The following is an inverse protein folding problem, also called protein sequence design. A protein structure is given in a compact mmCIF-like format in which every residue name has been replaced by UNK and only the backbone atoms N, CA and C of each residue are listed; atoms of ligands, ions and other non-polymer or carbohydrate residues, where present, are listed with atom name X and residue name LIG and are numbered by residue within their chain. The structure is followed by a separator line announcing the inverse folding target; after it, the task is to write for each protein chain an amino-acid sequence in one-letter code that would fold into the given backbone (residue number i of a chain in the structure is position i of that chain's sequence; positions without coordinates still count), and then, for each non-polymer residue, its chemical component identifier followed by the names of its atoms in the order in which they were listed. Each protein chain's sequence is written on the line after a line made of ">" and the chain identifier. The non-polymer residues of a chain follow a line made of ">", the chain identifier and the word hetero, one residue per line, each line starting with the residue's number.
data_IF_420737935736
#
_entry.id   IF_420737935736
#
_cell.length_a   1.000
_cell.length_b   1.000
_cell.length_c   1.000
_cell.angle_alpha   90.00
_cell.angle_beta   90.00
_cell.angle_gamma   90.00
#
_symmetry.space_group_name_H-M   'P 1'
#
loop_
_entity.id
_entity.type
_entity.pdbx_description
1 polymer ?
#
# COMPACT_ATOMS: atom_id res chain seq x y z
N UNK A 1 -67.70 -1.51 32.70
CA UNK A 1 -66.43 -0.59 31.76
C UNK A 1 -65.54 -1.46 30.94
N UNK A 2 -65.69 -1.29 29.75
CA UNK A 2 -64.95 -2.05 28.91
C UNK A 2 -64.12 -1.57 28.16
N UNK A 3 -62.64 -2.70 27.91
CA UNK A 3 -61.86 -1.43 27.60
C UNK A 3 -61.34 -1.53 26.33
N UNK A 4 -61.40 -0.52 25.80
CA UNK A 4 -61.86 0.15 24.49
C UNK A 4 -60.59 0.36 23.31
N UNK A 5 -59.33 0.20 24.80
CA UNK A 5 -57.81 0.42 23.94
C UNK A 5 -56.96 -0.69 23.34
N UNK A 6 -57.60 -1.90 23.47
CA UNK A 6 -56.71 -3.35 23.55
C UNK A 6 -56.02 -3.08 22.02
N UNK A 7 -56.43 -2.95 20.97
CA UNK A 7 -56.18 -3.47 19.77
C UNK A 7 -55.14 -2.59 19.25
N UNK A 8 -54.80 -1.22 19.45
CA UNK A 8 -54.12 -0.17 18.95
C UNK A 8 -52.74 -0.56 19.64
N UNK A 9 -52.89 -0.87 21.75
CA UNK A 9 -51.56 -1.53 21.66
C UNK A 9 -50.54 -2.82 21.21
N UNK A 10 -51.98 -3.84 20.61
CA UNK A 10 -51.25 -5.32 20.42
C UNK A 10 -50.42 -4.69 18.85
N UNK A 11 -50.97 -3.89 18.29
CA UNK A 11 -49.61 -3.58 17.15
C UNK A 11 -48.70 -3.16 17.01
N UNK A 12 -48.84 -1.87 18.03
CA UNK A 12 -47.80 -1.54 18.98
C UNK A 12 -46.24 -2.38 19.44
N UNK A 13 -47.07 -3.56 20.16
CA UNK A 13 -46.08 -4.56 21.15
C UNK A 13 -45.75 -5.61 19.97
N UNK A 14 -46.20 -5.64 18.56
CA UNK A 14 -45.70 -6.70 17.75
C UNK A 14 -44.87 -6.20 16.77
N UNK A 15 -44.86 -4.53 16.14
CA UNK A 15 -43.81 -4.28 15.73
C UNK A 15 -42.44 -3.94 16.79
N UNK A 16 -43.09 -3.74 18.06
CA UNK A 16 -41.65 -3.69 18.88
C UNK A 16 -40.77 -4.77 19.02
N UNK A 17 -41.67 -6.08 18.74
CA UNK A 17 -41.34 -7.38 19.05
C UNK A 17 -40.44 -7.43 17.78
N UNK A 18 -40.92 -7.20 16.39
CA UNK A 18 -40.29 -7.73 15.49
C UNK A 18 -39.43 -6.76 15.01
N UNK A 19 -39.13 -5.52 15.72
CA UNK A 19 -37.90 -4.78 15.56
C UNK A 19 -36.76 -5.41 16.64
N UNK A 20 -37.09 -5.89 17.57
CA UNK A 20 -36.33 -6.45 18.91
C UNK A 20 -35.44 -7.84 17.98
N UNK A 21 -36.11 -8.62 17.27
CA UNK A 21 -35.72 -9.94 16.63
C UNK A 21 -34.66 -9.60 15.73
N UNK A 22 -35.03 -8.58 14.74
CA UNK A 22 -34.18 -8.08 13.55
C UNK A 22 -33.16 -7.32 14.29
N UNK A 23 -33.05 -6.55 15.23
CA UNK A 23 -31.70 -6.21 15.98
C UNK A 23 -30.82 -7.02 16.41
N UNK A 24 -31.59 -8.41 16.82
CA UNK A 24 -30.71 -9.76 17.97
C UNK A 24 -30.35 -10.76 16.87
N UNK A 25 -31.25 -10.80 15.34
CA UNK A 25 -30.78 -10.99 14.35
C UNK A 25 -29.94 -10.78 13.87
N UNK A 26 -29.48 -9.54 13.41
CA UNK A 26 -28.28 -8.83 12.61
C UNK A 26 -27.44 -8.44 13.68
N UNK A 27 -27.77 -8.42 15.31
CA UNK A 27 -26.70 -8.28 16.36
C UNK A 27 -26.38 -9.78 16.07
N UNK A 28 -26.79 -10.82 15.93
CA UNK A 28 -26.02 -12.07 16.16
C UNK A 28 -25.47 -12.52 15.06
N UNK A 29 -25.56 -12.37 14.04
CA UNK A 29 -24.94 -12.17 12.41
C UNK A 29 -24.14 -11.53 12.77
N UNK A 30 -23.78 -10.22 12.91
CA UNK A 30 -22.41 -9.63 13.27
C UNK A 30 -21.59 -10.20 14.39
N UNK A 31 -22.03 -10.48 15.41
CA UNK A 31 -21.10 -10.81 15.76
C UNK A 31 -20.57 -12.26 16.30
N UNK A 32 -20.94 -13.39 15.05
CA UNK A 32 -20.68 -14.35 14.26
C UNK A 32 -19.46 -13.75 13.59
N UNK A 33 -19.26 -12.62 12.77
CA UNK A 33 -18.18 -11.95 11.44
C UNK A 33 -17.43 -12.03 12.32
N UNK A 34 -17.58 -11.42 13.90
CA UNK A 34 -16.32 -11.14 15.05
C UNK A 34 -15.68 -12.37 15.32
N UNK A 35 -16.39 -12.97 16.20
CA UNK A 35 -16.59 -14.49 16.02
C UNK A 35 -16.27 -15.53 15.01
N UNK A 36 -16.14 -15.73 14.55
CA UNK A 36 -15.89 -16.93 13.47
C UNK A 36 -15.99 -17.95 14.47
N UNK A 37 -16.98 -18.98 14.43
CA UNK A 37 -16.59 -19.80 15.37
C UNK A 37 -15.59 -20.77 14.74
N UNK A 38 -13.85 -20.54 15.21
CA UNK A 38 -13.44 -21.23 15.03
C UNK A 38 -13.37 -22.87 14.76
N UNK A 39 -14.50 -23.60 14.66
CA UNK A 39 -14.62 -24.76 15.33
C UNK A 39 -14.54 -25.95 13.52
N UNK A 40 -14.47 -25.32 12.73
CA UNK A 40 -14.91 -26.43 11.32
C UNK A 40 -13.94 -25.86 10.18
N UNK A 41 -13.04 -24.84 10.07
CA UNK A 41 -12.09 -24.88 9.26
C UNK A 41 -10.28 -24.23 9.68
N UNK A 42 -9.50 -25.13 10.09
CA UNK A 42 -8.04 -25.05 9.47
C UNK A 42 -7.50 -24.35 10.39
N UNK A 43 -6.04 -24.99 11.06
CA UNK A 43 -5.57 -24.56 12.12
C UNK A 43 -4.87 -23.02 11.60
N UNK A 44 -4.81 -22.44 10.58
CA UNK A 44 -4.55 -21.20 9.91
C UNK A 44 -4.44 -20.13 10.91
N UNK A 45 -5.83 -19.65 10.55
CA UNK A 45 -6.02 -18.28 11.06
C UNK A 45 -5.94 -18.48 12.47
N UNK A 46 -5.70 -19.63 13.20
CA UNK A 46 -5.26 -19.62 15.06
C UNK A 46 -3.67 -19.09 15.04
N UNK A 47 -2.94 -19.58 13.95
CA UNK A 47 -1.66 -19.31 13.79
C UNK A 47 -1.17 -17.87 13.42
N UNK A 48 -1.75 -17.24 12.52
CA UNK A 48 -2.05 -15.84 11.87
C UNK A 48 -2.52 -14.85 13.27
N UNK A 49 -3.42 -15.15 14.05
CA UNK A 49 -3.83 -14.29 15.18
C UNK A 49 -3.06 -14.46 16.23
N UNK A 50 -2.34 -15.49 16.29
CA UNK A 50 -1.12 -15.71 17.14
C UNK A 50 0.04 -14.65 16.63
N UNK A 51 0.37 -14.89 15.50
CA UNK A 51 1.59 -13.91 15.14
C UNK A 51 1.16 -12.57 15.12
N UNK A 52 0.03 -11.91 14.67
CA UNK A 52 -0.52 -10.42 14.72
C UNK A 52 -0.16 -10.09 16.33
N UNK A 53 -0.89 -10.62 17.19
CA UNK A 53 -0.53 -10.96 19.05
C UNK A 53 0.91 -10.31 18.64
N UNK A 54 1.80 -11.05 18.53
CA UNK A 54 3.00 -11.34 19.08
C UNK A 54 3.86 -10.02 18.28
N UNK A 55 3.16 -9.61 16.94
CA UNK A 55 4.19 -8.08 16.29
C UNK A 55 3.52 -7.16 17.08
N UNK A 56 2.21 -7.14 17.86
CA UNK A 56 1.76 -5.75 18.61
C UNK A 56 2.62 -6.03 19.33
N UNK A 57 2.64 -6.73 20.68
CA UNK A 57 3.42 -6.49 21.60
C UNK A 57 4.61 -5.84 21.52
N UNK A 58 5.41 -6.28 20.30
CA UNK A 58 6.90 -6.09 19.76
C UNK A 58 6.82 -4.79 19.52
N UNK A 59 6.17 -4.03 18.80
CA UNK A 59 6.00 -2.71 18.23
C UNK A 59 5.75 -1.85 19.56
N UNK A 60 4.38 -2.30 20.68
CA UNK A 60 4.54 -1.13 21.98
C UNK A 60 5.54 -1.05 22.56
N UNK A 61 6.27 -2.59 22.73
CA UNK A 61 7.66 -2.48 23.83
C UNK A 61 8.96 -1.64 23.22
N UNK A 62 8.90 -0.96 21.92
CA UNK A 62 10.11 -0.62 21.28
C UNK A 62 9.65 1.00 20.89
N UNK A 63 8.87 1.26 21.59
CA UNK A 63 7.85 2.82 21.01
C UNK A 63 8.83 3.97 22.62
N UNK A 64 9.39 2.97 23.46
CA UNK A 64 10.09 3.75 24.67
C UNK A 64 11.11 4.51 24.27
N UNK A 65 11.58 4.24 23.23
CA UNK A 65 13.48 5.35 23.08
C UNK A 65 13.52 5.56 21.48
N UNK A 66 12.11 6.75 20.99
CA UNK A 66 12.36 7.02 19.69
C UNK A 66 13.29 8.01 19.79
N UNK A 67 14.20 8.28 19.72
CA UNK A 67 15.54 9.41 19.68
C UNK A 67 15.60 9.99 18.61
N UNK A 68 14.73 11.29 18.07
CA UNK A 68 15.38 11.67 16.61
C UNK A 68 16.70 12.26 16.57
N UNK A 69 17.53 12.46 17.23
CA UNK A 69 19.06 12.73 17.02
C UNK A 69 19.53 11.91 16.33
N UNK A 70 19.60 10.48 16.89
CA UNK A 70 20.21 9.15 16.32
C UNK A 70 20.06 9.31 14.87
N UNK A 71 19.28 9.28 14.76
CA UNK A 71 18.90 9.35 13.05
C UNK A 71 20.05 10.63 12.42
N UNK A 72 20.20 11.49 12.37
CA UNK A 72 20.41 12.50 12.14
C UNK A 72 22.33 12.98 12.40
N UNK A 73 22.51 11.96 13.08
CA UNK A 73 23.82 11.71 12.89
C UNK A 73 24.75 10.66 11.71
N UNK A 74 23.88 9.48 11.34
CA UNK A 74 23.80 8.35 10.74
C UNK A 74 23.91 8.62 9.51
N UNK A 75 23.53 9.48 9.00
CA UNK A 75 22.72 9.35 7.61
C UNK A 75 23.31 10.42 6.36
N UNK A 76 24.66 11.42 6.93
CA UNK A 76 25.30 12.45 6.21
C UNK A 76 26.99 11.88 6.34
N UNK A 77 27.68 10.97 5.46
CA UNK A 77 28.62 11.46 5.24
C UNK A 77 28.94 11.42 4.01
N UNK A 78 28.95 12.61 3.21
CA UNK A 78 29.53 12.47 1.62
C UNK A 78 28.82 13.79 0.45
N UNK A 79 27.75 14.43 0.75
CA UNK A 79 28.03 15.91 0.36
C UNK A 79 29.58 16.67 -0.23
N UNK A 80 30.01 15.73 -1.10
CA UNK A 80 31.48 16.51 -1.76
C UNK A 80 31.11 17.14 -3.16
N UNK A 81 30.67 17.97 -3.37
CA UNK A 81 31.21 19.11 -4.42
C UNK A 81 32.22 18.40 -5.41
N UNK A 82 32.05 18.07 -6.47
CA UNK A 82 32.48 17.91 -8.08
C UNK A 82 31.82 18.75 -9.10
N UNK A 83 32.37 20.13 -8.81
CA UNK A 83 32.49 21.18 -10.08
C UNK A 83 33.88 20.20 -10.54
N UNK A 84 33.97 20.49 -12.12
CA UNK A 84 34.52 20.05 -12.75
C UNK A 84 34.62 19.75 -14.20
N UNK A 85 35.32 20.80 -15.35
CA UNK A 85 34.68 20.73 -16.85
C UNK A 85 35.30 19.93 -17.44
N UNK A 86 35.27 19.84 -18.73
CA UNK A 86 35.98 19.51 -20.03
C UNK A 86 36.12 18.27 -20.72
N UNK A 87 35.83 18.26 -22.34
CA UNK A 87 36.29 17.65 -23.44
C UNK A 87 35.74 16.76 -23.77
N UNK A 88 34.54 16.45 -24.96
CA UNK A 88 34.78 16.14 -26.58
C UNK A 88 35.90 15.06 -26.48
N UNK A 89 35.16 13.79 -27.52
CA UNK A 89 34.79 13.58 -28.77
C UNK A 89 34.91 11.78 -28.27
N UNK A 90 34.31 11.20 -29.74
CA UNK A 90 33.40 11.24 -30.96
C UNK A 90 32.33 10.09 -30.92
N UNK A 91 31.77 10.60 -31.85
CA UNK A 91 30.47 9.55 -32.08
C UNK A 91 30.45 7.98 -32.48
N UNK A 92 29.05 7.23 -31.76
CA UNK A 92 28.58 6.40 -32.10
C UNK A 92 27.15 6.16 -32.28
N UNK A 93 26.52 6.46 -33.64
CA UNK A 93 24.96 5.77 -34.17
C UNK A 93 24.21 5.30 -33.25
N UNK A 94 23.02 6.49 -33.12
CA UNK A 94 22.04 6.08 -33.52
C UNK A 94 20.54 5.12 -32.97
N UNK A 95 20.44 6.52 -32.23
CA UNK A 95 18.34 6.80 -31.98
C UNK A 95 18.37 7.75 -31.32
N UNK A 96 17.34 8.49 -32.24
CA UNK A 96 16.67 9.96 -32.30
C UNK A 96 16.52 9.99 -30.97
N UNK A 97 17.18 10.56 -29.70
CA UNK A 97 16.69 11.44 -28.76
C UNK A 97 16.63 12.64 -28.91
N UNK A 98 15.33 13.25 -28.84
CA UNK A 98 15.18 14.66 -28.73
C UNK A 98 15.82 15.42 -27.88
N UNK A 99 16.69 16.36 -28.01
CA UNK A 99 17.17 17.31 -27.24
C UNK A 99 16.29 18.00 -26.51
N UNK A 100 15.22 17.56 -25.55
CA UNK A 100 14.45 18.35 -25.27
C UNK A 100 15.00 18.84 -23.60
N UNK A 101 14.87 20.24 -23.69
CA UNK A 101 15.17 21.63 -22.61
C UNK A 101 14.72 20.58 -21.32
N UNK A 102 15.86 20.69 -20.67
CA UNK A 102 15.82 20.40 -19.22
C UNK A 102 14.37 19.21 -18.36
N UNK A 103 13.86 18.91 -19.15
CA UNK A 103 12.35 17.92 -18.41
C UNK A 103 12.75 17.03 -17.67
N UNK A 104 12.89 17.38 -16.35
CA UNK A 104 13.13 16.54 -15.21
C UNK A 104 11.52 15.44 -15.15
N UNK A 105 12.09 14.13 -15.25
CA UNK A 105 10.88 12.97 -14.78
C UNK A 105 11.18 12.72 -13.55
N UNK A 106 10.21 12.43 -12.61
CA UNK A 106 9.66 12.02 -11.77
C UNK A 106 10.79 10.58 -11.35
N UNK A 107 11.40 10.74 -9.89
CA UNK A 107 11.88 9.66 -9.84
C UNK A 107 10.81 8.51 -9.43
N UNK A 108 11.01 7.59 -9.75
CA UNK A 108 9.87 6.37 -9.54
C UNK A 108 10.97 5.21 -8.35
N UNK A 109 10.45 5.49 -7.25
CA UNK A 109 10.54 4.50 -5.84
C UNK A 109 10.15 3.31 -6.28
N UNK A 110 9.47 3.00 -6.55
CA UNK A 110 8.99 1.57 -6.92
C UNK A 110 7.52 1.31 -7.87
N UNK A 111 7.27 0.37 -7.82
CA UNK A 111 6.08 -0.38 -8.18
C UNK A 111 5.07 -1.00 -7.37
N UNK A 112 4.19 -1.18 -6.95
CA UNK A 112 3.52 -2.17 -5.91
C UNK A 112 2.33 -3.01 -6.98
N UNK A 113 2.05 -4.57 -6.40
CA UNK A 113 0.63 -4.66 -7.41
C UNK A 113 0.06 -5.23 -5.79
N UNK A 114 -1.27 -4.64 -6.12
CA UNK A 114 -1.86 -4.84 -5.31
C UNK A 114 -3.26 -5.86 -5.56
N UNK A 115 -3.57 -6.63 -4.95
CA UNK A 115 -4.99 -7.53 -5.52
C UNK A 115 -6.00 -7.26 -4.41
N UNK A 116 -7.23 -7.36 -4.86
CA UNK A 116 -8.09 -7.06 -4.34
C UNK A 116 -8.49 -8.41 -3.46
N UNK A 117 -10.15 -8.01 -2.88
CA UNK A 117 -10.73 -9.51 -2.58
C UNK A 117 -11.40 -10.00 -3.54
N UNK A 118 -11.40 -9.83 -4.80
CA UNK A 118 -11.90 -10.43 -5.85
C UNK A 118 -10.51 -11.58 -6.53
N UNK A 119 -9.39 -10.86 -6.48
CA UNK A 119 -8.32 -11.14 -6.95
C UNK A 119 -8.00 -10.44 -8.38
N UNK A 120 -8.96 -9.25 -8.24
CA UNK A 120 -8.25 -8.23 -8.95
C UNK A 120 -6.88 -7.78 -8.90
N UNK A 121 -6.13 -7.80 -10.00
CA UNK A 121 -4.35 -7.16 -9.88
C UNK A 121 -4.74 -5.90 -10.40
N UNK A 122 -4.08 -5.04 -9.42
CA UNK A 122 -3.54 -3.43 -9.85
C UNK A 122 -2.66 -3.14 -9.42
N UNK A 123 -1.94 -2.35 -9.97
CA UNK A 123 -0.51 -1.24 -9.90
C UNK A 123 -0.44 -0.60 -9.89
N UNK A 124 -0.05 -0.07 -8.79
CA UNK A 124 0.04 1.26 -8.32
C UNK A 124 2.11 1.43 -7.87
N UNK A 125 1.99 3.38 -8.46
CA UNK A 125 3.43 4.07 -8.37
C UNK A 125 3.96 4.63 -7.46
N UNK A 126 5.07 3.74 -6.84
CA UNK A 126 5.56 4.66 -5.81
C UNK A 126 6.59 5.96 -6.11
N UNK A 127 5.95 7.13 -6.05
CA UNK A 127 7.25 8.22 -6.42
C UNK A 127 6.99 9.52 -5.12
N UNK A 128 8.41 9.52 -4.31
CA UNK A 128 9.06 9.94 -2.98
C UNK A 128 8.10 9.83 -1.92
N UNK A 129 7.66 8.48 -1.57
CA UNK A 129 7.31 7.89 -0.90
C UNK A 129 5.33 7.85 -1.10
N UNK A 130 4.99 8.32 -1.99
CA UNK A 130 3.61 8.31 -2.06
C UNK A 130 2.95 7.75 -3.20
N UNK A 131 1.63 7.11 -2.94
CA UNK A 131 1.33 5.66 -4.16
C UNK A 131 0.19 7.02 -4.83
N UNK A 132 0.67 6.44 -6.46
CA UNK A 132 0.09 7.06 -7.36
C UNK A 132 -1.13 5.47 -8.52
N UNK A 133 -1.81 5.71 -8.96
CA UNK A 133 -2.60 5.31 -9.59
C UNK A 133 -2.83 5.51 -11.49
N UNK A 134 -3.19 5.22 -11.89
CA UNK A 134 -2.90 5.22 -13.45
C UNK A 134 -3.85 6.51 -13.42
N UNK A 135 -4.25 7.47 -14.11
CA UNK A 135 -4.89 8.98 -14.25
C UNK A 135 -4.42 10.10 -13.32
N UNK A 136 -3.66 9.47 -12.78
CA UNK A 136 -3.27 10.63 -11.82
C UNK A 136 -2.31 11.38 -11.98
N UNK A 137 -1.97 12.68 -11.80
CA UNK A 137 -1.06 13.49 -12.07
C UNK A 137 0.15 13.51 -10.77
N UNK A 138 1.39 13.62 -11.43
CA UNK A 138 2.38 14.02 -10.62
C UNK A 138 3.35 14.82 -11.17
N UNK A 139 4.14 16.03 -10.82
CA UNK A 139 5.16 16.95 -10.93
C UNK A 139 4.60 17.29 -12.78
N UNK A 140 3.27 18.02 -12.59
CA UNK A 140 3.00 18.48 -14.03
C UNK A 140 2.51 17.05 -15.11
N UNK A 141 2.78 15.97 -15.23
CA UNK A 141 3.30 14.61 -15.35
C UNK A 141 1.63 13.97 -15.39
N UNK A 142 0.45 13.16 -16.21
CA UNK A 142 -0.41 12.48 -16.16
C UNK A 142 0.37 11.24 -16.64
N UNK A 143 0.20 10.07 -15.50
CA UNK A 143 0.36 8.43 -15.65
C UNK A 143 -0.69 8.10 -16.27
N UNK A 144 -0.64 7.70 -17.65
CA UNK A 144 -1.21 6.90 -18.89
C UNK A 144 -1.11 5.36 -18.61
N UNK A 145 -0.19 4.97 -17.94
CA UNK A 145 -0.50 3.43 -18.08
C UNK A 145 0.68 3.01 -17.05
N UNK A 146 0.68 2.48 -15.60
CA UNK A 146 1.58 1.83 -15.23
C UNK A 146 1.84 0.36 -15.37
N UNK A 147 3.08 0.06 -15.32
CA UNK A 147 3.84 -1.25 -16.34
C UNK A 147 4.63 -1.95 -15.00
N UNK A 148 5.07 -3.10 -14.69
CA UNK A 148 5.84 -3.79 -14.43
C UNK A 148 7.90 -3.23 -14.53
N UNK A 149 7.31 -2.85 -15.76
CA UNK A 149 8.48 -2.27 -16.29
C UNK A 149 8.72 -0.66 -16.14
N UNK A 150 7.97 -0.19 -15.69
CA UNK A 150 7.91 1.60 -15.25
C UNK A 150 6.71 2.37 -15.62
N UNK A 151 6.64 3.79 -15.65
CA UNK A 151 5.07 4.12 -16.17
C UNK A 151 5.51 5.06 -17.40
N UNK A 152 4.36 5.10 -17.91
CA UNK A 152 4.20 5.94 -19.13
C UNK A 152 3.57 7.29 -18.33
N UNK A 153 4.55 8.32 -18.92
CA UNK A 153 3.47 9.86 -18.42
C UNK A 153 3.78 10.44 -19.70
N UNK A 154 2.56 11.51 -19.87
CA UNK A 154 1.80 12.29 -20.55
C UNK A 154 2.33 14.10 -20.08
N UNK A 155 2.53 14.53 -21.00
CA UNK A 155 2.73 16.27 -20.39
C UNK A 155 2.22 16.72 -22.14
N UNK A 156 1.60 18.00 -22.41
CA UNK A 156 1.31 18.37 -23.51
C UNK A 156 1.73 17.81 -24.43
N UNK A 157 0.69 16.78 -24.83
CA UNK A 157 0.91 15.60 -25.87
C UNK A 157 2.09 14.93 -26.34
N UNK A 158 3.50 15.43 -25.55
CA UNK A 158 4.42 14.51 -25.55
C UNK A 158 4.48 13.42 -24.34
N UNK A 159 5.03 12.04 -24.65
CA UNK A 159 4.99 10.93 -24.01
C UNK A 159 6.67 10.97 -23.46
N UNK A 160 6.50 10.04 -22.32
CA UNK A 160 7.88 9.82 -21.31
C UNK A 160 7.93 8.35 -20.49
N UNK A 161 9.02 7.84 -20.56
CA UNK A 161 8.73 6.47 -19.68
C UNK A 161 9.82 6.70 -18.66
N UNK A 162 9.39 6.40 -17.82
CA UNK A 162 9.73 6.43 -16.15
C UNK A 162 9.97 4.71 -15.76
N UNK A 163 11.43 4.38 -15.89
CA UNK A 163 11.52 3.05 -15.42
C UNK A 163 11.34 2.31 -14.00
N UNK A 164 10.98 1.42 -13.89
CA UNK A 164 11.09 1.07 -12.42
C UNK A 164 12.60 0.75 -11.90
N UNK A 165 13.18 0.78 -10.64
CA UNK A 165 14.43 0.76 -9.73
C UNK A 165 14.22 -0.86 -9.94
N UNK A 166 15.76 -0.99 -10.60
CA UNK A 166 16.09 -2.57 -10.26
C UNK A 166 16.75 -2.63 -9.04
N UNK A 167 15.25 -3.86 -8.40
CA UNK A 167 16.18 -4.67 -6.83
C UNK A 167 17.29 -5.38 -6.76
N UNK A 168 18.38 -5.16 -6.48
CA UNK A 168 19.33 -6.10 -6.00
C UNK A 168 19.42 -6.50 -4.59
N UNK A 169 18.91 -8.21 -4.67
CA UNK A 169 19.00 -8.65 -3.87
C UNK A 169 20.33 -9.45 -3.40
N UNK A 170 21.12 -9.01 -2.17
CA UNK A 170 21.82 -9.57 -1.35
C UNK A 170 21.26 -10.77 -0.85
N UNK A 171 21.90 -11.69 -1.07
CA UNK A 171 21.80 -13.13 -0.36
C UNK A 171 22.67 -13.52 0.26
N UNK A 172 23.18 -13.29 1.39
CA UNK A 172 24.04 -13.83 2.53
C UNK A 172 24.29 -16.02 2.44
N UNK A 173 24.97 -16.09 1.99
CA UNK A 173 25.25 -17.42 1.68
C UNK A 173 25.75 -17.46 3.09
N UNK A 174 24.85 -18.30 4.39
CA UNK A 174 25.77 -18.58 5.56
C UNK A 174 26.41 -20.02 4.74
N UNK A 175 27.65 -19.89 5.11
CA UNK A 175 28.31 -20.93 4.41
C UNK A 175 28.15 -22.52 6.00
N UNK A 176 27.46 -23.25 5.55
CA UNK A 176 27.31 -24.35 6.41
C UNK A 176 28.81 -24.52 5.93
N UNK A 177 29.80 -24.64 6.72
CA UNK A 177 30.85 -25.32 7.00
C UNK A 177 30.87 -26.86 7.11
N UNK A 178 31.17 -27.66 6.18
CA UNK A 178 31.88 -29.04 6.44
C UNK A 178 32.47 -29.11 7.76
N UNK A 179 32.30 -29.87 8.63
CA UNK A 179 33.11 -30.42 9.76
C UNK A 179 32.45 -31.86 9.74
#
# INVERSE_FOLDING_TARGET
>A
MTAIGSRKRRYIGIWILAALLLVGYNGFTLMSLFNPSLADHSPEPRIAAGKWRQLRERTLKKTAVFDPDLIRKKMMPGLRRRVETARTAPAGNGVNKPKSAGVRLPVVTGIICVSDIQGNKRLLAVIDGRTYRQADRVQGFWIRKITEKGLLLTRSGSQWFAPAPKVHFSVEKTGAGDK
#
